data_IF_013037647814
#
_entry.id   IF_013037647814
#
_cell.length_a   1.000
_cell.length_b   1.000
_cell.length_c   1.000
_cell.angle_alpha   90.00
_cell.angle_beta   90.00
_cell.angle_gamma   90.00
#
_symmetry.space_group_name_H-M   'P 1'
#
loop_
_entity.id
_entity.type
_entity.pdbx_description
1 polymer ?
#
# COMPACT_ATOMS: atom_id res chain seq x y z
N UNK A 1 -25.16 -13.38 -33.01
CA UNK A 1 -23.79 -13.77 -31.78
C UNK A 1 -23.04 -14.85 -32.47
N UNK A 2 -21.93 -14.25 -32.92
CA UNK A 2 -20.51 -15.30 -33.02
C UNK A 2 -19.79 -15.17 -31.78
N UNK A 3 -19.34 -16.32 -31.09
CA UNK A 3 -18.34 -16.25 -30.71
C UNK A 3 -17.14 -15.94 -30.78
N UNK A 4 -16.79 -14.99 -30.71
CA UNK A 4 -15.00 -14.51 -31.61
C UNK A 4 -14.22 -14.71 -30.09
N UNK A 5 -13.56 -15.81 -30.09
CA UNK A 5 -12.55 -16.48 -29.08
C UNK A 5 -11.54 -15.60 -29.49
N UNK A 6 -10.62 -14.62 -28.75
CA UNK A 6 -9.35 -13.91 -29.27
C UNK A 6 -8.55 -14.65 -28.11
N UNK A 7 -8.09 -15.66 -28.50
CA UNK A 7 -6.83 -16.11 -27.62
C UNK A 7 -5.60 -15.33 -26.65
N UNK A 8 -6.12 -15.09 -25.82
CA UNK A 8 -4.63 -14.83 -24.44
C UNK A 8 -5.06 -13.32 -24.23
N UNK A 9 -5.43 -12.50 -24.38
CA UNK A 9 -5.70 -11.26 -24.51
C UNK A 9 -6.79 -10.46 -23.13
N UNK A 10 -6.53 -10.67 -22.08
CA UNK A 10 -7.25 -10.18 -21.12
C UNK A 10 -7.58 -8.71 -21.11
N UNK A 11 -8.97 -8.15 -21.46
CA UNK A 11 -9.46 -7.02 -22.05
C UNK A 11 -10.56 -7.00 -20.56
N UNK A 12 -10.01 -5.87 -20.14
CA UNK A 12 -11.36 -5.08 -19.39
C UNK A 12 -12.45 -4.20 -19.87
N UNK A 13 -13.04 -4.71 -20.61
CA UNK A 13 -14.30 -4.11 -21.50
C UNK A 13 -15.57 -3.47 -20.53
N UNK A 14 -15.77 -2.55 -21.31
CA UNK A 14 -16.76 -1.78 -20.77
C UNK A 14 -17.87 -1.15 -21.75
N UNK A 15 -19.11 -1.66 -22.19
CA UNK A 15 -19.68 -1.78 -23.37
C UNK A 15 -20.74 -0.89 -22.95
N UNK A 16 -20.37 0.40 -24.23
CA UNK A 16 -20.78 1.97 -24.14
C UNK A 16 -21.79 1.40 -24.98
N UNK A 17 -23.44 1.07 -24.49
CA UNK A 17 -24.44 1.27 -25.64
C UNK A 17 -24.72 2.45 -25.72
N UNK A 18 -25.02 2.75 -27.62
CA UNK A 18 -25.69 3.84 -28.68
C UNK A 18 -26.74 3.61 -29.00
N UNK A 19 -27.34 4.66 -28.19
CA UNK A 19 -29.25 5.00 -28.55
C UNK A 19 -29.48 6.25 -29.37
N UNK A 20 -30.22 5.58 -30.50
CA UNK A 20 -30.49 6.68 -31.23
C UNK A 20 -31.99 7.01 -31.35
N UNK A 21 -32.71 8.02 -30.87
CA UNK A 21 -34.17 8.09 -30.40
C UNK A 21 -34.97 6.72 -29.54
N UNK A 22 -34.21 6.72 -28.95
CA UNK A 22 -34.42 5.45 -28.14
C UNK A 22 -34.45 3.92 -28.49
N UNK A 23 -33.66 4.00 -29.59
CA UNK A 23 -33.53 2.94 -29.93
C UNK A 23 -31.99 2.20 -30.04
N UNK A 24 -31.71 1.11 -29.47
CA UNK A 24 -30.13 0.79 -29.39
C UNK A 24 -29.89 0.41 -31.01
N UNK A 25 -28.78 1.26 -31.60
CA UNK A 25 -28.00 1.27 -32.42
C UNK A 25 -26.76 0.57 -32.72
N UNK A 26 -26.17 -0.01 -31.94
CA UNK A 26 -24.86 -0.12 -31.39
C UNK A 26 -24.38 -0.57 -30.11
N UNK A 27 -23.29 -0.81 -30.02
CA UNK A 27 -22.15 -0.63 -28.84
C UNK A 27 -20.70 -0.75 -29.26
N UNK A 28 -20.21 0.73 -28.28
CA UNK A 28 -18.47 0.48 -28.59
C UNK A 28 -17.66 -0.18 -27.66
N UNK A 29 -17.52 -1.14 -28.01
CA UNK A 29 -16.25 -1.87 -27.13
C UNK A 29 -15.03 -1.27 -26.77
N UNK A 30 -14.95 -0.66 -25.70
CA UNK A 30 -13.50 -0.09 -25.22
C UNK A 30 -12.17 -0.99 -25.17
N UNK A 31 -11.76 -1.95 -24.97
CA UNK A 31 -11.15 -3.28 -25.05
C UNK A 31 -9.65 -2.10 -24.41
N UNK A 32 -8.86 -2.02 -22.92
CA UNK A 32 -7.27 -1.90 -23.12
C UNK A 32 -6.33 -3.24 -22.87
N UNK A 33 -5.52 -3.44 -23.91
CA UNK A 33 -4.47 -4.63 -23.34
C UNK A 33 -3.57 -4.45 -21.70
N UNK A 34 -4.27 -4.91 -20.79
CA UNK A 34 -3.73 -5.02 -19.53
C UNK A 34 -2.08 -5.94 -19.26
N UNK A 35 -2.39 -6.75 -20.24
CA UNK A 35 -1.19 -8.32 -20.02
C UNK A 35 -0.05 -7.37 -19.79
N UNK A 36 0.64 -6.78 -20.58
CA UNK A 36 1.93 -6.02 -20.59
C UNK A 36 2.20 -5.53 -19.02
N UNK A 37 0.64 -4.54 -18.28
CA UNK A 37 1.09 -3.94 -17.44
C UNK A 37 1.05 -5.06 -15.93
N UNK A 38 0.43 -6.30 -16.42
CA UNK A 38 0.51 -7.11 -15.53
C UNK A 38 1.66 -7.72 -15.81
N UNK A 39 2.60 -8.86 -16.38
CA UNK A 39 3.55 -8.85 -16.71
C UNK A 39 4.56 -7.97 -16.25
N UNK A 40 4.70 -6.97 -16.37
CA UNK A 40 5.75 -6.05 -15.38
C UNK A 40 5.51 -6.01 -13.87
N UNK A 41 3.99 -6.13 -13.61
CA UNK A 41 3.90 -5.88 -12.42
C UNK A 41 4.50 -7.04 -11.33
N UNK A 42 3.83 -8.32 -12.23
CA UNK A 42 4.41 -9.51 -11.30
C UNK A 42 6.06 -9.63 -11.33
N UNK A 43 6.38 -9.31 -12.57
CA UNK A 43 7.71 -9.31 -12.36
C UNK A 43 8.18 -8.17 -11.47
N UNK A 44 7.99 -6.61 -11.43
CA UNK A 44 8.82 -6.22 -10.16
C UNK A 44 8.22 -7.03 -8.73
N UNK A 45 7.41 -7.39 -8.69
CA UNK A 45 6.65 -8.44 -7.32
C UNK A 45 7.93 -9.66 -7.38
N UNK A 46 7.93 -10.42 -8.30
CA UNK A 46 9.17 -11.56 -8.14
C UNK A 46 10.65 -11.05 -7.85
N UNK A 47 11.07 -9.45 -8.39
CA UNK A 47 12.34 -9.09 -8.06
C UNK A 47 12.46 -8.89 -6.76
N UNK A 48 11.32 -8.20 -6.15
CA UNK A 48 10.92 -7.68 -4.92
C UNK A 48 11.10 -8.87 -3.76
N UNK A 49 10.44 -9.89 -4.21
CA UNK A 49 10.22 -11.16 -3.09
C UNK A 49 12.21 -11.55 -3.34
N UNK A 50 12.86 -11.79 -4.67
CA UNK A 50 13.88 -11.99 -4.39
C UNK A 50 15.03 -10.99 -3.85
N UNK A 51 15.19 -10.03 -3.90
CA UNK A 51 15.54 -8.99 -2.96
C UNK A 51 15.30 -8.91 -1.50
N UNK A 52 14.41 -9.56 -1.09
CA UNK A 52 13.72 -9.66 0.18
C UNK A 52 14.67 -11.48 0.83
N UNK A 53 14.33 -12.26 -0.08
CA UNK A 53 15.14 -13.50 0.22
C UNK A 53 16.24 -13.50 0.01
N UNK A 54 16.71 -12.89 -0.62
CA UNK A 54 18.25 -12.74 -1.02
C UNK A 54 18.96 -12.09 0.07
N UNK A 55 18.35 -10.90 0.86
CA UNK A 55 18.90 -10.13 2.38
C UNK A 55 18.57 -11.32 3.30
N UNK A 56 17.35 -11.97 3.58
CA UNK A 56 17.48 -13.30 4.88
C UNK A 56 18.43 -14.02 4.44
N UNK A 57 19.39 -13.70 3.65
CA UNK A 57 20.73 -15.51 3.65
C UNK A 57 22.25 -14.61 4.08
N UNK A 58 22.26 -13.27 3.96
CA UNK A 58 23.42 -12.37 4.03
C UNK A 58 23.63 -11.06 4.52
N UNK A 59 22.67 -10.93 5.29
CA UNK A 59 23.18 -9.85 6.31
C UNK A 59 22.38 -9.52 7.82
N UNK A 60 22.85 -9.96 8.71
CA UNK A 60 22.15 -9.48 10.24
C UNK A 60 21.91 -8.53 10.78
N UNK A 61 21.79 -7.68 9.53
CA UNK A 61 22.27 -6.04 9.97
C UNK A 61 21.36 -5.00 9.04
N UNK A 62 20.12 -5.42 7.83
CA UNK A 62 19.78 -4.29 7.08
C UNK A 62 18.57 -4.54 7.40
N UNK A 63 18.35 -3.11 8.04
CA UNK A 63 17.18 -2.64 8.67
C UNK A 63 16.20 -2.59 7.01
N UNK A 64 15.04 -3.00 6.66
CA UNK A 64 14.32 -2.73 5.77
C UNK A 64 14.05 -0.91 5.51
N UNK A 65 14.52 -0.23 6.80
CA UNK A 65 14.42 0.78 6.72
C UNK A 65 14.84 1.84 5.84
N UNK A 66 15.11 2.82 5.19
CA UNK A 66 15.60 3.67 4.64
C UNK A 66 16.21 5.29 5.59
N UNK A 67 15.11 5.14 6.11
CA UNK A 67 15.11 6.71 6.55
C UNK A 67 15.10 6.54 8.64
N UNK A 68 15.39 7.14 9.06
CA UNK A 68 15.50 7.43 10.77
C UNK A 68 14.52 8.90 11.31
N UNK A 69 14.31 8.74 12.44
CA UNK A 69 14.06 9.99 12.78
C UNK A 69 14.49 11.13 12.63
N UNK A 70 16.20 10.93 12.68
CA UNK A 70 17.35 12.45 12.01
C UNK A 70 17.12 12.86 10.82
N UNK A 71 16.49 12.02 10.00
CA UNK A 71 15.92 12.38 8.46
C UNK A 71 14.63 13.34 8.72
N UNK A 72 13.90 13.16 9.39
CA UNK A 72 12.70 13.64 9.30
C UNK A 72 13.43 15.25 9.82
N UNK A 73 13.30 16.64 9.07
CA UNK A 73 13.99 17.88 9.30
C UNK A 73 12.83 18.60 9.85
N UNK A 74 12.92 19.25 11.02
CA UNK A 74 11.81 20.56 11.06
C UNK A 74 11.88 20.52 12.73
N UNK A 75 12.22 21.82 13.58
CA UNK A 75 12.07 21.65 14.74
C UNK A 75 11.02 22.37 14.68
N UNK A 76 9.94 22.80 14.35
CA UNK A 76 8.56 23.09 14.47
C UNK A 76 7.63 22.57 15.60
N UNK A 77 7.12 23.72 16.51
CA UNK A 77 6.41 22.69 17.51
C UNK A 77 5.87 21.30 17.21
N UNK A 78 4.76 21.50 16.15
CA UNK A 78 4.00 20.81 15.14
C UNK A 78 5.06 19.09 14.72
N UNK A 79 5.74 19.43 14.19
CA UNK A 79 6.62 18.46 13.91
C UNK A 79 7.48 17.58 15.49
N UNK A 80 8.00 18.41 16.19
CA UNK A 80 8.39 17.55 17.48
C UNK A 80 7.32 17.06 17.76
N UNK A 81 5.59 17.43 17.92
CA UNK A 81 4.41 16.36 18.45
C UNK A 81 4.67 15.39 17.85
N UNK A 82 4.84 15.53 16.09
CA UNK A 82 4.46 14.02 15.39
C UNK A 82 5.75 13.17 15.54
N UNK A 83 7.23 13.30 15.76
CA UNK A 83 8.16 12.94 16.18
C UNK A 83 8.12 12.52 17.95
N UNK A 84 7.87 12.90 18.35
CA UNK A 84 7.48 12.46 20.02
C UNK A 84 6.21 11.37 19.83
N UNK A 85 5.46 11.33 19.19
CA UNK A 85 4.00 10.87 18.86
C UNK A 85 4.31 9.34 17.99
N UNK A 86 5.47 9.68 17.06
CA UNK A 86 5.34 8.67 16.09
C UNK A 86 6.79 7.41 17.15
N UNK A 87 7.61 8.42 17.96
CA UNK A 87 8.38 7.49 18.99
C UNK A 87 7.56 6.64 19.86
N UNK A 88 6.69 7.05 20.51
CA UNK A 88 5.63 6.24 21.30
C UNK A 88 4.75 5.27 20.77
N UNK A 89 4.27 5.43 19.39
CA UNK A 89 3.97 4.20 18.47
C UNK A 89 5.06 2.96 17.78
N UNK A 90 6.29 3.51 17.90
CA UNK A 90 7.08 2.48 17.68
C UNK A 90 7.26 1.48 18.55
N UNK A 91 7.09 2.03 19.81
CA UNK A 91 7.16 0.96 20.67
C UNK A 91 5.79 -0.01 21.10
N UNK A 92 5.10 -0.02 20.09
CA UNK A 92 4.03 -0.71 20.21
C UNK A 92 3.41 -1.32 18.68
N UNK A 93 3.03 -2.88 18.61
CA UNK A 93 2.48 -3.38 17.31
C UNK A 93 1.30 -2.86 16.39
N UNK A 94 0.58 -1.71 17.46
CA UNK A 94 -0.41 -1.24 17.10
C UNK A 94 -0.63 -0.95 15.48
N UNK A 95 -1.91 -0.77 14.80
CA UNK A 95 -1.72 -0.64 13.88
C UNK A 95 -1.79 0.98 13.37
N UNK A 96 -0.91 1.94 12.73
CA UNK A 96 -0.97 3.23 12.70
C UNK A 96 -1.50 3.94 11.36
N UNK A 97 -1.89 5.04 11.11
CA UNK A 97 -2.79 5.73 10.23
C UNK A 97 -1.71 7.20 10.03
N UNK A 98 -1.26 7.14 9.57
CA UNK A 98 -0.41 8.60 8.96
C UNK A 98 -0.91 9.49 7.82
N UNK A 99 -1.28 10.31 8.14
CA UNK A 99 -2.45 11.59 7.39
C UNK A 99 -1.57 12.67 7.47
N UNK A 100 -1.59 13.36 6.09
CA UNK A 100 -1.01 14.39 5.83
C UNK A 100 -0.91 14.70 4.32
N UNK A 101 -0.67 15.60 3.73
CA UNK A 101 -0.60 16.02 2.09
C UNK A 101 0.11 15.21 1.43
N UNK A 102 0.13 15.57 -0.11
CA UNK A 102 0.87 14.45 -1.00
C UNK A 102 2.36 16.00 -0.81
N UNK A 103 3.78 14.43 -0.55
CA UNK A 103 4.90 15.79 -0.37
C UNK A 103 5.29 16.04 0.90
N UNK A 104 4.45 15.72 2.42
CA UNK A 104 4.53 15.83 3.65
C UNK A 104 5.91 14.98 4.39
N UNK A 105 5.98 14.16 4.00
CA UNK A 105 7.25 13.19 4.26
C UNK A 105 6.64 11.84 4.96
N UNK A 106 5.22 11.35 4.55
CA UNK A 106 4.67 10.32 5.13
C UNK A 106 5.88 9.53 5.57
N UNK A 107 6.31 8.96 3.84
CA UNK A 107 7.21 7.77 4.22
C UNK A 107 8.45 7.74 4.44
N UNK A 108 8.97 8.55 4.67
CA UNK A 108 10.11 9.32 5.82
C UNK A 108 9.15 8.84 7.07
N UNK A 109 8.34 9.59 7.95
CA UNK A 109 7.65 8.83 8.67
C UNK A 109 7.56 7.37 9.11
N UNK A 110 6.56 6.81 8.08
CA UNK A 110 6.50 5.10 8.43
C UNK A 110 8.17 4.66 8.47
N UNK A 111 9.16 4.59 7.63
CA UNK A 111 10.62 4.35 7.50
C UNK A 111 10.58 5.03 9.57
N UNK A 112 11.39 5.64 9.69
CA UNK A 112 11.54 6.02 10.79
C UNK A 112 10.98 5.41 12.11
N UNK A 113 9.45 5.39 11.97
CA UNK A 113 8.63 4.68 12.55
C UNK A 113 9.35 2.92 12.90
N UNK A 114 8.92 2.48 11.61
CA UNK A 114 10.00 0.94 11.83
C UNK A 114 11.07 0.57 12.36
N UNK A 115 12.17 1.87 12.13
CA UNK A 115 13.56 1.64 12.10
C UNK A 115 13.94 2.01 13.78
N UNK A 116 12.77 2.67 14.62
CA UNK A 116 12.49 2.71 15.96
C UNK A 116 12.06 1.43 16.69
N UNK A 117 11.40 0.87 15.83
CA UNK A 117 10.73 -0.08 16.36
C UNK A 117 11.18 -1.22 17.31
N UNK A 118 10.75 -2.52 17.49
CA UNK A 118 11.18 -3.63 17.95
C UNK A 118 11.38 -4.47 16.91
N UNK A 119 10.67 -4.47 15.87
CA UNK A 119 10.46 -4.99 14.37
C UNK A 119 12.11 -4.34 13.63
N UNK A 120 13.03 -3.30 13.83
CA UNK A 120 13.71 -2.53 12.92
C UNK A 120 14.43 -3.33 12.28
N UNK A 121 14.61 -4.56 12.47
CA UNK A 121 15.65 -5.89 12.06
C UNK A 121 14.90 -6.92 11.24
N UNK A 122 13.21 -6.39 10.79
CA UNK A 122 12.73 -7.47 9.92
C UNK A 122 12.19 -6.40 9.14
N UNK A 123 11.34 -7.02 8.18
CA UNK A 123 11.06 -6.71 6.86
C UNK A 123 10.28 -5.52 6.82
N UNK A 124 11.00 -4.15 5.75
CA UNK A 124 9.83 -3.84 5.64
C UNK A 124 9.30 -3.62 4.56
N UNK A 125 7.74 -4.16 4.01
CA UNK A 125 8.01 -3.59 2.66
C UNK A 125 6.73 -2.95 2.22
N UNK A 126 6.68 -1.67 1.16
CA UNK A 126 5.79 -0.82 1.39
C UNK A 126 5.37 -1.14 -0.23
N UNK A 127 3.84 -0.59 0.12
CA UNK A 127 2.88 -0.43 -1.53
C UNK A 127 2.20 0.70 -1.52
N UNK A 128 2.25 1.46 -2.61
CA UNK A 128 1.56 2.24 -2.96
C UNK A 128 0.10 1.58 -3.64
N UNK A 129 -0.94 1.98 -3.03
CA UNK A 129 -2.59 1.54 -3.80
C UNK A 129 -2.78 2.29 -4.85
N UNK A 130 -2.44 3.30 -5.07
CA UNK A 130 -3.04 3.77 -6.21
C UNK A 130 -2.12 3.52 -7.60
N UNK A 131 -1.01 3.17 -7.35
CA UNK A 131 -0.29 2.82 -8.19
C UNK A 131 -0.46 1.23 -9.13
N UNK A 132 -1.56 0.70 -9.02
CA UNK A 132 -2.01 -0.66 -9.72
C UNK A 132 -3.36 -1.07 -9.62
N UNK A 133 -4.05 -1.27 -10.69
CA UNK A 133 -5.22 -1.82 -10.94
C UNK A 133 -5.70 -2.88 -10.09
N UNK A 134 -6.78 -2.61 -9.61
CA UNK A 134 -7.15 -3.81 -8.08
C UNK A 134 -6.79 -5.08 -8.42
N UNK A 135 -7.24 -5.58 -9.38
CA UNK A 135 -7.11 -7.23 -9.74
C UNK A 135 -5.45 -7.46 -9.01
N UNK A 136 -4.52 -6.38 -9.94
CA UNK A 136 -3.46 -6.65 -9.51
C UNK A 136 -2.41 -6.48 -8.41
N UNK A 137 -3.58 -5.60 -7.74
CA UNK A 137 -3.38 -4.86 -6.16
C UNK A 137 -3.62 -6.19 -5.48
N UNK A 138 -4.60 -6.72 -5.63
CA UNK A 138 -4.90 -8.20 -4.87
C UNK A 138 -4.39 -9.34 -4.74
N UNK A 139 -3.63 -9.31 -5.78
CA UNK A 139 -2.98 -10.94 -6.07
C UNK A 139 -1.43 -10.24 -5.63
N UNK A 140 -1.04 -9.04 -5.82
CA UNK A 140 0.28 -8.69 -5.06
C UNK A 140 0.03 -8.95 -3.53
N UNK A 141 -0.97 -7.91 -3.25
CA UNK A 141 -0.93 -7.58 -1.33
C UNK A 141 -0.91 -9.30 -0.75
N UNK A 142 -1.77 -10.53 -1.15
CA UNK A 142 -2.54 -11.75 -0.71
C UNK A 142 -2.05 -13.03 -1.61
N UNK A 143 -1.21 -12.36 -2.56
CA UNK A 143 -0.78 -13.97 -3.64
C UNK A 143 -1.25 -14.73 -4.52
N UNK A 144 -1.03 -15.48 -5.08
CA UNK A 144 -1.87 -16.10 -6.11
C UNK A 144 -1.52 -17.64 -6.04
N UNK A 145 -2.38 -18.51 -6.22
CA UNK A 145 -2.04 -19.64 -6.44
C UNK A 145 -2.50 -20.23 -7.56
N UNK A 146 -1.72 -21.65 -8.08
CA UNK A 146 -1.46 -22.39 -9.21
C UNK A 146 -2.78 -22.14 -10.22
N UNK A 147 -3.36 -21.88 -11.31
CA UNK A 147 -4.08 -21.86 -12.12
C UNK A 147 -5.36 -21.34 -11.27
N UNK A 148 -5.84 -19.70 -10.55
CA UNK A 148 -6.30 -19.37 -10.05
C UNK A 148 -7.41 -18.09 -11.02
N UNK A 149 -6.07 -17.86 -12.64
CA UNK A 149 -6.55 -17.26 -14.14
C UNK A 149 -5.59 -18.42 -14.67
N UNK A 150 -5.53 -17.69 -15.78
CA UNK A 150 -4.59 -17.83 -17.27
C UNK A 150 -3.68 -17.74 -16.93
N UNK A 151 -2.75 -17.81 -16.91
CA UNK A 151 -0.88 -17.80 -16.39
C UNK A 151 -0.42 -17.64 -14.85
N UNK A 152 -1.18 -17.90 -14.06
CA UNK A 152 -1.53 -18.15 -12.72
C UNK A 152 0.32 -18.76 -12.13
N UNK A 153 0.65 -18.63 -11.55
CA UNK A 153 1.73 -19.13 -11.02
C UNK A 153 1.61 -18.86 -9.49
N UNK A 154 2.40 -19.93 -9.06
CA UNK A 154 2.14 -19.77 -7.48
C UNK A 154 3.50 -18.77 -6.61
N UNK A 155 2.78 -17.77 -6.22
CA UNK A 155 3.69 -16.64 -5.73
C UNK A 155 3.22 -16.34 -4.51
N UNK A 156 4.02 -15.93 -3.42
CA UNK A 156 3.71 -15.16 -2.26
C UNK A 156 3.29 -13.82 -2.76
N UNK A 157 2.13 -13.46 -1.66
CA UNK A 157 2.03 -11.80 -1.25
C UNK A 157 2.22 -11.14 -0.81
N UNK A 158 2.48 -9.83 -0.35
CA UNK A 158 3.64 -8.94 0.05
C UNK A 158 2.94 -9.05 2.13
N UNK A 159 2.19 -9.47 2.12
CA UNK A 159 1.74 -10.05 3.78
C UNK A 159 2.90 -11.05 3.99
N UNK A 160 2.71 -12.60 3.33
CA UNK A 160 3.44 -13.26 3.47
C UNK A 160 4.85 -12.70 3.32
N UNK A 161 5.75 -12.00 2.71
CA UNK A 161 6.79 -11.45 2.66
C UNK A 161 7.04 -10.69 3.81
N UNK A 162 6.23 -9.75 4.44
CA UNK A 162 6.25 -8.87 5.32
C UNK A 162 6.09 -9.66 6.37
N UNK A 163 6.17 -11.07 6.64
CA UNK A 163 5.60 -11.50 7.93
C UNK A 163 6.97 -11.73 9.06
N UNK A 164 6.50 -11.51 10.09
CA UNK A 164 7.16 -10.76 11.39
C UNK A 164 7.83 -9.33 11.28
N UNK A 165 7.58 -8.73 10.38
CA UNK A 165 7.96 -7.28 9.82
C UNK A 165 6.65 -6.10 10.14
N UNK A 166 6.42 -5.61 8.82
CA UNK A 166 5.65 -4.34 8.59
C UNK A 166 5.50 -3.72 7.58
N UNK A 167 4.25 -3.86 7.18
CA UNK A 167 3.77 -3.69 5.65
C UNK A 167 3.42 -2.32 6.06
N UNK A 168 3.85 -1.50 4.97
CA UNK A 168 2.85 -0.09 5.15
C UNK A 168 2.37 0.35 3.54
N UNK A 169 1.21 0.72 3.66
CA UNK A 169 -0.06 0.84 2.45
C UNK A 169 -0.21 2.44 2.42
N UNK A 170 0.61 2.98 1.67
CA UNK A 170 0.39 4.45 0.78
C UNK A 170 -1.00 4.63 0.28
N UNK A 171 -1.60 5.56 0.28
CA UNK A 171 -2.72 6.17 -0.12
C UNK A 171 -3.61 4.80 -0.14
N UNK A 172 -4.00 3.98 1.10
CA UNK A 172 -5.12 3.63 1.48
C UNK A 172 -6.62 3.48 0.82
N UNK A 173 -6.78 4.91 0.97
CA UNK A 173 -8.25 5.54 0.34
C UNK A 173 -8.32 5.27 -1.42
N UNK A 174 -7.53 4.88 -1.51
CA UNK A 174 -7.29 4.72 -3.27
C UNK A 174 -7.94 3.03 -3.33
N UNK A 175 -7.54 2.37 -2.20
CA UNK A 175 -8.23 1.13 -2.59
C UNK A 175 -9.03 0.23 -2.68
N UNK A 176 -9.81 0.07 -3.48
CA UNK A 176 -11.42 -0.42 -3.89
C UNK A 176 -12.31 -1.15 -2.27
N UNK A 177 -13.13 -1.03 -2.14
CA UNK A 177 -13.98 -1.15 -1.03
C UNK A 177 -13.97 -2.64 -0.82
N UNK A 178 -13.60 -3.59 -1.90
CA UNK A 178 -14.10 -5.37 -2.31
C UNK A 178 -12.48 -5.38 -1.35
N UNK A 179 -11.12 -5.09 -1.98
CA UNK A 179 -9.76 -4.98 -1.30
C UNK A 179 -10.00 -4.80 0.12
N UNK A 180 -10.71 -3.61 0.69
CA UNK A 180 -10.54 -2.86 1.79
C UNK A 180 -11.28 -4.13 3.01
N UNK A 181 -12.20 -4.71 2.19
CA UNK A 181 -12.83 -6.00 3.13
C UNK A 181 -11.88 -7.00 3.59
N UNK A 182 -11.15 -7.16 2.62
CA UNK A 182 -9.77 -8.07 2.48
C UNK A 182 -8.85 -8.02 3.60
N UNK A 183 -8.81 -6.74 3.54
CA UNK A 183 -7.67 -6.62 4.56
C UNK A 183 -8.50 -6.25 6.05
N UNK A 184 -9.13 -5.43 5.94
CA UNK A 184 -9.94 -5.86 7.65
C UNK A 184 -9.90 -7.03 8.03
N UNK A 185 -10.26 -8.29 7.33
CA UNK A 185 -9.89 -9.45 8.04
C UNK A 185 -8.65 -9.83 8.39
N UNK A 186 -7.62 -9.60 7.46
CA UNK A 186 -5.97 -10.23 7.63
C UNK A 186 -5.77 -9.09 9.07
N UNK A 187 -6.35 -7.81 9.39
CA UNK A 187 -6.02 -7.37 10.55
C UNK A 187 -6.70 -7.59 11.67
N UNK A 188 -8.15 -8.12 11.68
CA UNK A 188 -8.61 -8.78 12.82
C UNK A 188 -8.03 -10.72 13.00
N UNK A 189 -7.79 -11.18 11.93
CA UNK A 189 -7.49 -12.87 12.41
C UNK A 189 -6.26 -12.83 12.28
N UNK A 190 -5.09 -12.01 11.85
CA UNK A 190 -4.17 -12.31 11.51
C UNK A 190 -4.01 -13.59 10.22
N UNK A 191 -5.15 -13.88 9.74
CA UNK A 191 -4.63 -14.90 8.39
C UNK A 191 -5.14 -14.12 7.21
N UNK A 192 -4.29 -14.95 6.23
CA UNK A 192 -4.64 -14.57 4.66
C UNK A 192 -4.81 -15.90 4.00
N UNK A 193 -5.44 -15.57 2.64
CA UNK A 193 -5.99 -16.50 1.78
C UNK A 193 -5.50 -15.70 0.57
N UNK A 194 -4.52 -16.84 -0.59
CA UNK A 194 -3.83 -16.53 -1.94
C UNK A 194 -5.53 -16.67 -2.51
N UNK A 195 -5.04 -15.80 -3.87
CA UNK A 195 -6.25 -15.67 -4.84
C UNK A 195 -6.28 -16.70 -5.60
N UNK A 196 -7.51 -17.85 -5.44
CA UNK A 196 -7.58 -18.96 -6.30
C UNK A 196 -7.29 -20.22 -5.26
N UNK A 197 -7.12 -19.83 -4.09
CA UNK A 197 -7.06 -20.94 -2.99
C UNK A 197 -7.75 -20.55 -1.68
N UNK A 198 -8.21 -22.22 -1.06
CA UNK A 198 -9.14 -22.04 -0.28
C UNK A 198 -8.33 -22.26 1.33
N UNK A 199 -7.19 -22.39 0.97
CA UNK A 199 -6.20 -22.50 1.97
C UNK A 199 -5.96 -21.43 3.26
N UNK A 200 -6.20 -21.33 4.28
CA UNK A 200 -5.69 -19.99 4.99
C UNK A 200 -3.88 -19.90 5.64
N UNK A 201 -3.32 -18.98 5.74
CA UNK A 201 -2.29 -18.86 6.47
C UNK A 201 -1.75 -18.19 7.19
N UNK A 202 -1.75 -18.42 8.31
CA UNK A 202 -1.22 -17.39 9.86
C UNK A 202 -0.25 -16.53 9.03
N UNK A 203 -0.09 -15.01 9.27
CA UNK A 203 0.37 -14.10 9.58
C UNK A 203 0.62 -12.97 10.70
N UNK A 204 2.24 -12.32 11.03
CA UNK A 204 2.09 -11.93 12.01
C UNK A 204 3.04 -10.78 11.50
N UNK A 205 1.85 -9.70 10.79
CA UNK A 205 2.58 -8.55 9.89
C UNK A 205 2.14 -6.89 10.78
N UNK A 206 3.10 -6.23 10.88
CA UNK A 206 2.31 -4.75 11.69
C UNK A 206 1.89 -3.77 10.42
N UNK A 207 0.79 -3.63 10.53
CA UNK A 207 0.55 -2.16 9.46
C UNK A 207 0.00 -0.88 9.85
N UNK A 208 0.79 -0.23 8.82
CA UNK A 208 0.94 1.29 8.62
C UNK A 208 0.75 1.84 7.47
N UNK A 209 -0.69 2.49 7.50
CA UNK A 209 -1.09 2.44 6.55
C UNK A 209 -1.01 4.46 6.42
N UNK A 210 -1.36 5.25 4.92
CA UNK A 210 -1.24 6.33 5.12
C UNK A 210 -2.55 6.43 3.96
N UNK A 211 -2.75 8.25 3.94
CA UNK A 211 -3.89 8.90 3.46
C UNK A 211 -3.35 10.57 3.25
N UNK A 212 -3.42 10.58 2.18
CA UNK A 212 -3.34 11.69 1.36
C UNK A 212 -4.66 13.31 1.79
N UNK A 213 -5.57 12.41 2.09
CA UNK A 213 -6.67 13.38 2.62
C UNK A 213 -7.56 13.19 4.46
N UNK A 214 -8.49 13.52 4.49
CA UNK A 214 -8.82 13.40 5.52
C UNK A 214 -9.67 12.42 5.91
N UNK A 215 -9.33 11.30 6.96
CA UNK A 215 -9.80 10.24 6.53
C UNK A 215 -11.73 9.75 7.01
N UNK A 216 -11.55 10.94 7.84
CA UNK A 216 -13.18 11.51 8.10
C UNK A 216 -14.10 11.43 7.19
N UNK A 217 -13.30 12.64 5.62
CA UNK A 217 -13.84 12.72 4.58
C UNK A 217 -13.93 11.93 3.80
N UNK A 218 -13.26 10.96 3.45
CA UNK A 218 -13.00 9.62 2.80
C UNK A 218 -13.77 9.12 3.00
N UNK A 219 -14.07 8.58 4.68
CA UNK A 219 -15.42 7.33 4.94
C UNK A 219 -16.58 8.10 4.65
N UNK A 220 -16.69 9.34 5.11
CA UNK A 220 -18.14 10.11 4.10
C UNK A 220 -18.66 10.00 3.17
N UNK A 221 -17.35 10.23 2.16
CA UNK A 221 -17.68 9.99 0.60
C UNK A 221 -17.41 8.72 0.16
N UNK A 222 -17.51 7.42 0.98
CA UNK A 222 -17.31 6.02 0.30
C UNK A 222 -16.00 5.37 0.11
N UNK A 223 -14.91 6.15 -0.35
CA UNK A 223 -13.35 5.50 -0.41
C UNK A 223 -12.87 5.03 0.65
N UNK A 224 -13.24 5.04 1.94
CA UNK A 224 -12.38 4.38 2.84
C UNK A 224 -14.04 3.82 3.90
N UNK A 225 -13.90 2.42 3.97
CA UNK A 225 -14.86 1.62 4.74
C UNK A 225 -14.69 2.13 6.53
N UNK A 226 -15.73 2.74 6.60
CA UNK A 226 -15.49 2.93 8.52
C UNK A 226 -15.32 1.69 9.21
N UNK A 227 -15.32 0.33 8.89
CA UNK A 227 -15.05 -0.96 9.71
C UNK A 227 -13.74 -0.47 9.42
N UNK A 228 -12.86 -0.46 8.38
CA UNK A 228 -11.25 -0.61 8.56
C UNK A 228 -10.87 0.45 9.13
N UNK A 229 -11.09 1.87 8.81
CA UNK A 229 -10.96 2.65 9.46
C UNK A 229 -11.17 2.87 10.82
N UNK A 230 -11.96 2.22 11.63
CA UNK A 230 -11.84 2.21 12.87
C UNK A 230 -10.61 1.06 13.62
N UNK A 231 -10.60 -0.04 12.42
CA UNK A 231 -9.49 -0.79 12.76
C UNK A 231 -7.95 -0.54 12.26
N UNK A 232 -7.96 0.39 12.00
CA UNK A 232 -6.27 1.28 11.57
C UNK A 232 -6.03 2.83 12.24
N UNK A 233 -7.11 2.91 12.58
CA UNK A 233 -7.27 4.39 13.51
C UNK A 233 -6.90 4.36 15.18
N UNK A 234 -5.89 3.29 15.44
CA UNK A 234 -5.61 3.28 16.76
C UNK A 234 -4.78 4.30 17.10
N UNK A 235 -3.45 4.35 16.81
CA UNK A 235 -2.82 5.79 16.49
C UNK A 235 -3.01 6.21 15.28
N UNK A 236 -2.90 7.78 15.31
CA UNK A 236 -2.89 8.63 13.96
C UNK A 236 -1.93 9.76 14.12
N UNK A 237 -1.51 9.98 13.27
CA UNK A 237 0.04 10.58 13.16
C UNK A 237 -0.71 11.79 11.52
N UNK A 238 -0.41 12.89 12.63
CA UNK A 238 -0.93 14.02 11.38
C UNK A 238 0.51 15.09 11.02
N UNK A 239 0.96 15.05 10.08
CA UNK A 239 2.12 15.69 8.85
C UNK A 239 1.66 16.68 8.97
N UNK A 240 1.81 18.20 9.27
CA UNK A 240 1.83 19.08 8.89
C UNK A 240 2.19 19.57 7.64
N UNK A 241 1.43 20.35 6.79
CA UNK A 241 1.94 20.68 5.58
C UNK A 241 2.60 21.95 6.06
N UNK A 242 3.69 21.76 5.00
CA UNK A 242 5.02 23.20 4.91
C UNK A 242 4.62 24.56 5.11
N UNK A 243 3.27 24.73 4.75
CA UNK A 243 2.66 26.44 5.03
C UNK A 243 2.31 26.32 6.24
N UNK A 244 2.28 25.33 7.33
CA UNK A 244 2.00 25.39 8.94
C UNK A 244 2.97 25.41 9.49
N UNK A 245 4.43 24.95 8.92
CA UNK A 245 5.89 25.03 9.39
C UNK A 245 6.59 25.95 8.83
N UNK A 246 6.53 26.81 8.71
CA UNK A 246 6.99 28.04 7.34
C UNK A 246 8.81 28.10 8.13
N UNK A 247 8.94 27.95 9.57
CA UNK A 247 10.48 28.39 10.21
C UNK A 247 11.04 27.10 9.55
N UNK A 248 10.43 25.89 9.32
CA UNK A 248 11.30 24.72 8.49
C UNK A 248 12.08 24.96 7.46
N UNK A 249 11.62 25.59 7.19
CA UNK A 249 12.04 26.22 4.74
C UNK A 249 13.80 26.15 5.12
N UNK A 250 13.97 27.15 5.69
CA UNK A 250 15.34 27.29 5.58
C UNK A 250 16.20 26.22 5.97
N UNK A 251 16.35 25.39 7.30
CA UNK A 251 16.51 24.04 7.44
C UNK A 251 16.17 22.82 6.47
N UNK A 252 14.93 22.71 5.52
CA UNK A 252 14.88 21.92 4.88
C UNK A 252 16.01 21.98 3.69
N UNK A 253 15.95 23.64 3.26
CA UNK A 253 16.89 24.17 1.74
C UNK A 253 18.28 23.95 2.16
N UNK A 254 18.81 23.94 3.89
CA UNK A 254 19.94 23.67 4.08
C UNK A 254 20.21 22.04 4.38
N UNK A 255 19.33 21.44 4.41
CA UNK A 255 19.62 19.77 4.11
C UNK A 255 19.76 19.46 2.62
N UNK A 256 18.51 19.75 1.92
CA UNK A 256 18.51 19.42 0.43
C UNK A 256 20.23 20.49 -0.03
N UNK A 257 20.71 21.31 0.16
CA UNK A 257 21.48 21.44 -0.43
C UNK A 257 23.20 21.08 0.06
N UNK A 258 22.89 20.58 1.04
CA UNK A 258 23.97 19.59 1.46
C UNK A 258 24.35 18.41 1.24
N UNK A 259 23.39 17.82 0.52
CA UNK A 259 23.05 16.35 0.25
C UNK A 259 23.02 16.57 -1.75
N UNK A 260 23.01 17.18 -2.28
CA UNK A 260 23.52 17.36 -4.12
C UNK A 260 24.96 18.33 -3.55
#
# INVERSE_FOLDING_TARGET
IRDGRVTGVQTCALPISIFHEGRLVGAIEVSRDVTRVRELSERVVGLQAELLGRRGGRSAGASGARYTMDDLVGEHPLMAAVKEKALKAACSDSPVLVCGETGTGKELLVHAIHAASSRRRRPLVAQNCAALPEGLLESLLFGTARGSFTGAEDRPGLFELADGGTLYLDEINSMQPDLQAKLLRVLQDGRIRRVGETVERQVDVRVIASTNEDPAAAVAAGRLRRDLYYRINVVTLELPPLRKRRPDIPLLVEHFLAKH
#
